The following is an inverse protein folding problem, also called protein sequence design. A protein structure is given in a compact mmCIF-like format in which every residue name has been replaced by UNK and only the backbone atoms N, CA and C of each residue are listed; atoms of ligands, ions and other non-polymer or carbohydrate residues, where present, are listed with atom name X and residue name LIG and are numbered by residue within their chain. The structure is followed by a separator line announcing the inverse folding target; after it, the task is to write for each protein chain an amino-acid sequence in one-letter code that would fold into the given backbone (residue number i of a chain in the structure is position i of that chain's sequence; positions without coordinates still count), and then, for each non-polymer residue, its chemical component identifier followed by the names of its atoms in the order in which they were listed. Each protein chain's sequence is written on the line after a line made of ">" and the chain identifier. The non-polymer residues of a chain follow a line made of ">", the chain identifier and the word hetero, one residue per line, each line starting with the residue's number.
data_IF_692810696195
#
_entry.id   IF_692810696195
#
_cell.length_a   1.000
_cell.length_b   1.000
_cell.length_c   1.000
_cell.angle_alpha   90.00
_cell.angle_beta   90.00
_cell.angle_gamma   90.00
#
_symmetry.space_group_name_H-M   'P 1'
#
loop_
_entity.id
_entity.type
_entity.pdbx_description
1 polymer ?
#
# COMPACT_ATOMS: atom_id res chain seq x y z
N UNK A 1 11.64 -10.16 -1.75
CA UNK A 1 11.19 -8.69 -2.18
C UNK A 1 11.23 -7.35 -1.63
N UNK A 2 11.95 -7.48 -0.45
CA UNK A 2 12.38 -6.24 0.07
C UNK A 2 13.84 -5.96 -0.75
N UNK A 3 14.67 -6.51 -1.07
CA UNK A 3 15.72 -6.20 -1.85
C UNK A 3 15.38 -5.09 -3.16
N UNK A 4 14.61 -6.09 -3.50
CA UNK A 4 13.95 -5.19 -4.53
C UNK A 4 12.91 -4.11 -4.54
N UNK A 5 11.94 -4.08 -3.80
CA UNK A 5 11.42 -2.87 -3.43
C UNK A 5 12.28 -1.73 -2.82
N UNK A 6 13.50 -1.78 -2.50
CA UNK A 6 14.69 -0.63 -2.02
C UNK A 6 15.37 -0.20 -3.82
N UNK A 7 15.97 -0.96 -4.60
CA UNK A 7 15.87 -0.75 -5.92
C UNK A 7 15.76 -0.56 -7.04
N UNK A 8 14.06 -0.77 -6.91
CA UNK A 8 13.48 -0.78 -8.56
C UNK A 8 12.56 0.78 -8.18
N UNK A 9 12.42 1.31 -9.08
CA UNK A 9 12.07 2.49 -9.34
C UNK A 9 10.14 2.08 -9.47
N UNK A 10 9.89 3.42 -8.15
CA UNK A 10 8.64 2.79 -7.46
C UNK A 10 7.70 4.48 -7.66
N UNK A 11 8.48 5.39 -8.13
CA UNK A 11 7.79 7.01 -8.58
C UNK A 11 6.81 6.87 -8.94
N UNK A 12 6.33 6.05 -10.84
CA UNK A 12 5.20 6.06 -10.88
C UNK A 12 3.73 5.70 -9.79
N UNK A 13 4.37 4.68 -8.84
CA UNK A 13 3.62 4.63 -7.35
C UNK A 13 3.37 5.29 -6.27
N UNK A 14 4.57 5.99 -6.01
CA UNK A 14 4.31 6.79 -4.86
C UNK A 14 3.85 8.41 -5.59
N UNK A 15 3.64 9.09 -6.63
CA UNK A 15 3.24 10.02 -7.20
C UNK A 15 1.61 9.81 -7.62
N UNK A 16 1.16 8.40 -6.73
CA UNK A 16 -0.66 8.49 -6.89
C UNK A 16 -0.98 8.88 -5.65
N UNK A 17 -0.15 9.13 -4.74
CA UNK A 17 -0.88 9.59 -3.48
C UNK A 17 -2.13 8.40 -2.78
N UNK A 18 -2.44 7.65 -2.89
CA UNK A 18 -3.30 6.75 -2.39
C UNK A 18 -2.83 5.57 -1.44
N UNK A 19 -1.66 5.65 -1.11
CA UNK A 19 -0.88 4.72 -0.12
C UNK A 19 0.17 5.72 0.88
N UNK A 20 0.04 6.41 2.04
CA UNK A 20 1.36 7.22 2.62
C UNK A 20 0.60 6.77 4.03
N UNK A 21 2.04 7.10 5.03
CA UNK A 21 2.10 7.13 6.23
C UNK A 21 1.73 8.42 7.19
N UNK A 22 0.86 7.98 7.91
CA UNK A 22 -0.54 9.38 8.47
C UNK A 22 0.27 9.41 10.12
N UNK A 23 1.41 9.84 10.74
CA UNK A 23 1.49 9.67 12.38
C UNK A 23 1.18 8.82 12.73
N UNK A 24 0.75 8.85 14.55
CA UNK A 24 0.41 7.46 15.29
C UNK A 24 -1.01 7.71 15.69
N UNK A 25 -1.64 6.73 15.98
CA UNK A 25 -2.75 6.61 16.65
C UNK A 25 -2.43 6.78 18.59
N UNK A 26 -4.25 6.59 19.04
CA UNK A 26 -3.65 7.22 20.43
C UNK A 26 -2.92 6.12 21.05
N UNK A 27 -2.20 4.86 20.47
CA UNK A 27 -1.26 3.84 21.50
C UNK A 27 0.30 4.18 20.77
N UNK A 28 0.51 5.03 19.81
CA UNK A 28 1.54 5.45 19.28
C UNK A 28 2.04 4.50 18.37
N UNK A 29 0.71 3.64 17.68
CA UNK A 29 1.36 3.01 16.41
C UNK A 29 1.14 3.57 15.08
N UNK A 30 2.02 3.38 14.81
CA UNK A 30 2.39 4.31 13.01
C UNK A 30 0.96 3.77 12.15
N UNK A 31 0.24 5.08 11.91
CA UNK A 31 -0.86 4.81 10.81
C UNK A 31 -0.50 5.08 9.59
N UNK A 32 -1.02 3.83 8.49
CA UNK A 32 -0.44 3.79 7.21
C UNK A 32 -2.11 4.45 6.95
N UNK A 33 -1.87 4.97 5.59
CA UNK A 33 -3.54 5.61 5.25
C UNK A 33 -3.40 4.78 3.50
N UNK A 34 -4.94 4.25 3.20
CA UNK A 34 -4.72 3.42 1.78
C UNK A 34 -6.18 4.49 1.39
N UNK A 35 -6.42 5.06 0.38
CA UNK A 35 -7.17 5.58 -0.71
C UNK A 35 -7.83 4.85 -1.56
N UNK A 36 -8.77 3.97 -1.48
CA UNK A 36 -9.32 2.83 -2.50
C UNK A 36 -9.75 3.84 -3.60
N UNK A 37 -10.67 5.37 -3.84
CA UNK A 37 -10.78 5.87 -5.26
C UNK A 37 -9.38 6.04 -5.63
N UNK A 38 -7.82 6.16 -5.23
CA UNK A 38 -6.61 6.83 -5.97
C UNK A 38 -6.16 5.46 -6.46
N UNK A 39 -6.52 4.34 -6.47
CA UNK A 39 -5.69 3.29 -7.14
C UNK A 39 -5.73 2.99 -7.79
N UNK A 40 -5.74 3.18 -9.07
CA UNK A 40 -6.02 3.00 -10.79
C UNK A 40 -5.64 1.61 -11.15
N UNK A 41 -6.48 0.79 -11.27
CA UNK A 41 -6.03 -0.55 -10.72
C UNK A 41 -5.65 -1.13 -12.49
N UNK A 42 -6.43 -0.33 -13.78
CA UNK A 42 -5.76 -0.63 -15.10
C UNK A 42 -5.04 -0.08 -15.37
N UNK A 43 -4.36 1.06 -14.76
CA UNK A 43 -2.78 1.95 -14.96
C UNK A 43 -1.57 1.60 -14.25
N UNK A 44 -1.93 0.56 -13.48
CA UNK A 44 -0.53 0.50 -12.37
C UNK A 44 -0.43 -0.84 -12.53
N UNK A 45 1.31 -0.92 -12.25
CA UNK A 45 1.62 -2.02 -12.56
C UNK A 45 1.35 -2.58 -10.45
N UNK A 46 0.95 -3.74 -10.62
CA UNK A 46 0.35 -4.37 -9.43
C UNK A 46 1.40 -5.28 -8.77
N UNK A 47 2.75 -5.43 -9.31
CA UNK A 47 4.06 -5.95 -9.02
C UNK A 47 4.73 -5.01 -8.13
N UNK A 48 4.79 -3.46 -8.86
CA UNK A 48 5.76 -2.43 -8.19
C UNK A 48 4.56 -1.87 -7.21
N UNK A 49 3.54 -1.81 -7.47
CA UNK A 49 2.56 -1.76 -5.97
C UNK A 49 2.40 -2.18 -4.85
N UNK A 50 2.82 -3.68 -5.03
CA UNK A 50 3.15 -4.40 -3.57
C UNK A 50 4.66 -4.20 -3.10
N UNK A 51 5.26 -4.15 -4.10
CA UNK A 51 6.91 -3.51 -4.10
C UNK A 51 6.89 -1.98 -2.76
N UNK A 52 6.12 -1.05 -3.22
CA UNK A 52 5.78 0.39 -2.45
C UNK A 52 5.34 0.17 -1.68
N UNK A 53 4.17 -1.26 -1.58
CA UNK A 53 3.76 -1.65 -0.11
C UNK A 53 4.79 -1.83 1.20
N UNK A 54 5.73 -2.56 0.25
CA UNK A 54 6.65 -3.34 1.52
C UNK A 54 7.84 -2.04 1.66
N UNK A 55 8.22 -1.80 0.36
CA UNK A 55 9.22 -0.42 1.21
C UNK A 55 8.52 0.66 1.86
N UNK A 56 7.04 0.90 2.27
CA UNK A 56 6.44 1.64 2.81
C UNK A 56 6.36 1.15 4.55
N UNK A 57 5.92 -0.23 4.25
CA UNK A 57 5.72 -0.77 5.68
C UNK A 57 7.52 -1.33 6.30
N UNK A 58 8.51 -1.57 5.58
CA UNK A 58 9.47 -1.79 5.95
C UNK A 58 10.24 -1.46 7.29
N UNK A 59 10.12 0.02 7.40
CA UNK A 59 10.67 0.89 8.82
C UNK A 59 9.73 0.38 9.77
N UNK A 60 8.37 0.30 9.82
CA UNK A 60 7.44 0.14 11.21
C UNK A 60 6.63 -1.30 11.23
N UNK A 61 7.11 -2.39 9.98
CA UNK A 61 6.70 -3.73 10.07
C UNK A 61 7.46 -4.44 11.48
N UNK A 62 7.98 -4.03 12.04
CA UNK A 62 9.05 -4.53 13.64
C UNK A 62 8.14 -4.57 14.71
N UNK A 63 6.97 -3.53 14.66
CA UNK A 63 6.22 -3.22 15.76
C UNK A 63 4.98 -3.26 15.27
N UNK A 64 3.95 -2.68 16.22
CA UNK A 64 2.56 -2.59 16.29
C UNK A 64 2.22 -1.52 14.61
N UNK A 65 1.86 -1.50 13.82
CA UNK A 65 1.30 -0.66 12.93
C UNK A 65 -0.45 -1.08 12.79
N UNK A 66 -1.33 0.15 12.11
CA UNK A 66 -2.35 0.41 11.70
C UNK A 66 -2.64 0.28 10.22
N UNK A 67 -3.30 0.10 9.46
CA UNK A 67 -3.92 0.05 8.38
C UNK A 67 -5.40 0.57 8.03
N UNK A 68 -5.32 2.26 7.88
CA UNK A 68 -6.53 3.00 7.80
C UNK A 68 -7.09 2.72 5.86
N UNK A 69 -7.91 2.19 5.62
CA UNK A 69 -8.72 2.08 4.41
C UNK A 69 -9.86 2.52 4.18
N UNK A 70 -9.63 3.63 3.35
CA UNK A 70 -10.68 4.51 2.71
C UNK A 70 -11.42 4.19 1.34
N UNK A 71 -12.90 3.76 1.49
CA UNK A 71 -13.80 3.13 0.48
C UNK A 71 -13.91 4.05 -0.14
N UNK A 72 -14.24 5.20 0.33
CA UNK A 72 -15.32 6.53 0.05
C UNK A 72 -14.94 6.69 -1.79
N UNK A 73 -15.66 6.62 -2.26
CA UNK A 73 -16.15 6.59 -3.83
C UNK A 73 -14.96 5.81 -4.61
N UNK A 74 -14.74 5.12 -4.12
CA UNK A 74 -14.09 3.44 -4.57
C UNK A 74 -14.98 2.79 -5.50
N UNK A 75 -14.42 2.14 -6.91
CA UNK A 75 -15.76 1.65 -7.45
C UNK A 75 -14.92 0.08 -7.99
N UNK A 76 -15.34 -0.19 -9.05
CA UNK A 76 -15.23 -1.82 -9.28
C UNK A 76 -13.62 -1.81 -9.83
N UNK A 77 -13.40 -0.74 -10.87
CA UNK A 77 -12.32 0.32 -11.88
C UNK A 77 -11.08 0.28 -10.55
N UNK A 78 -11.47 0.69 -9.43
CA UNK A 78 -10.06 0.30 -8.32
C UNK A 78 -9.73 -0.57 -7.28
N UNK A 79 -10.81 -1.84 -7.48
CA UNK A 79 -10.75 -2.82 -6.89
C UNK A 79 -9.52 -3.71 -7.51
N UNK A 80 -8.91 -4.10 -6.82
CA UNK A 80 -7.81 -5.19 -7.03
C UNK A 80 -8.39 -6.97 -7.56
N UNK A 81 -8.00 -7.45 -8.13
CA UNK A 81 -8.10 -8.87 -8.36
C UNK A 81 -7.96 -9.77 -7.07
N UNK A 82 -8.80 -10.32 -6.20
CA UNK A 82 -8.58 -11.17 -5.60
C UNK A 82 -7.51 -11.69 -5.02
N UNK A 83 -6.84 -12.28 -5.91
CA UNK A 83 -5.65 -13.07 -6.34
C UNK A 83 -4.86 -11.96 -5.63
N UNK A 84 -4.84 -10.90 -6.25
CA UNK A 84 -3.40 -10.41 -6.13
C UNK A 84 -4.00 -9.36 -4.28
N UNK A 85 -4.91 -9.57 -3.83
CA UNK A 85 -4.93 -9.52 -2.42
C UNK A 85 -4.60 -10.74 -1.79
N UNK A 86 -4.74 -11.60 -1.93
CA UNK A 86 -4.28 -13.33 -1.56
C UNK A 86 -2.76 -13.05 -1.33
N UNK A 87 -2.10 -12.58 -2.33
CA UNK A 87 -0.79 -12.01 -2.31
C UNK A 87 -0.02 -11.30 -1.38
N UNK A 88 -0.67 -10.00 -1.89
CA UNK A 88 -0.78 -8.90 -0.40
C UNK A 88 -0.58 -9.39 0.82
N UNK A 89 -1.56 -10.54 1.38
CA UNK A 89 -1.81 -11.30 2.65
C UNK A 89 -1.07 -11.93 2.91
N UNK A 90 -0.53 -12.70 2.10
CA UNK A 90 0.71 -13.99 1.91
C UNK A 90 1.70 -13.14 2.67
N UNK A 91 2.50 -11.99 1.71
CA UNK A 91 3.41 -11.39 1.55
C UNK A 91 4.09 -10.42 2.93
N UNK A 92 3.10 -10.06 3.55
CA UNK A 92 3.22 -8.78 4.58
C UNK A 92 2.50 -9.50 5.91
#
# INVERSE_FOLDING_TARGET
>A
LLRRARSEDLSEVSGIGCLYQSGVDRLGRPVVVFIGKWFPISDIDLDKALLYLIKLLDPIVRGDYVIAYFHTLAASNNHPPFSWLKEVYTVL
#
